data_IF_947951467367
#
_entry.id   IF_947951467367
#
_cell.length_a   1.000
_cell.length_b   1.000
_cell.length_c   1.000
_cell.angle_alpha   90.00
_cell.angle_beta   90.00
_cell.angle_gamma   90.00
#
_symmetry.space_group_name_H-M   'P 1'
#
loop_
_entity.id
_entity.type
_entity.pdbx_description
1 polymer ?
#
# COMPACT_ATOMS: atom_id res chain seq x y z
N UNK A 1 36.55 10.14 -17.29
CA UNK A 1 35.46 9.20 -15.87
C UNK A 1 33.55 10.62 -16.69
N UNK A 2 33.99 11.92 -16.30
CA UNK A 2 32.83 12.72 -16.42
C UNK A 2 32.27 12.97 -18.09
N UNK A 3 32.92 12.88 -18.72
CA UNK A 3 32.39 12.69 -20.17
C UNK A 3 31.71 11.47 -20.74
N UNK A 4 32.29 10.24 -19.94
CA UNK A 4 31.55 9.30 -20.60
C UNK A 4 30.40 8.78 -19.61
N UNK A 5 30.26 9.33 -18.19
CA UNK A 5 29.28 9.47 -17.44
C UNK A 5 28.00 10.51 -17.99
N UNK A 6 28.63 11.64 -18.79
CA UNK A 6 27.51 12.66 -19.13
C UNK A 6 27.07 11.63 -20.74
N UNK A 7 27.70 11.15 -21.42
CA UNK A 7 27.39 10.85 -22.58
C UNK A 7 26.42 9.21 -22.50
N UNK A 8 26.67 8.27 -21.11
CA UNK A 8 25.85 7.39 -21.23
C UNK A 8 24.94 8.02 -20.46
N UNK A 9 24.38 8.89 -19.34
CA UNK A 9 23.68 9.27 -18.78
C UNK A 9 22.45 10.20 -20.44
N UNK A 10 22.96 11.08 -21.17
CA UNK A 10 22.47 11.07 -22.49
C UNK A 10 21.42 10.28 -23.04
N UNK A 11 22.55 9.21 -23.06
CA UNK A 11 22.08 8.15 -24.13
C UNK A 11 20.84 7.49 -23.16
N UNK A 12 20.62 7.11 -22.26
CA UNK A 12 19.92 6.48 -21.60
C UNK A 12 19.16 7.28 -21.15
N UNK A 13 18.47 8.97 -21.37
CA UNK A 13 17.80 9.29 -21.12
C UNK A 13 17.09 9.52 -22.26
N UNK A 14 17.83 9.25 -23.63
CA UNK A 14 17.17 10.43 -24.68
C UNK A 14 16.92 9.12 -25.58
N UNK A 15 18.10 8.03 -25.85
CA UNK A 15 18.22 6.87 -26.30
C UNK A 15 17.03 5.55 -26.18
N UNK A 16 16.25 5.44 -25.05
CA UNK A 16 16.10 4.67 -24.23
C UNK A 16 14.36 4.58 -24.06
N UNK A 17 13.71 3.87 -24.11
CA UNK A 17 11.90 4.12 -23.65
C UNK A 17 12.21 3.75 -22.31
N UNK A 18 13.11 3.01 -21.31
CA UNK A 18 13.49 2.34 -19.97
C UNK A 18 14.98 2.61 -20.09
N UNK A 19 15.30 3.75 -18.91
CA UNK A 19 16.52 4.17 -18.87
C UNK A 19 17.95 3.06 -18.16
N UNK A 20 16.85 2.36 -17.50
CA UNK A 20 17.53 0.95 -16.44
C UNK A 20 18.27 1.67 -15.47
N UNK A 21 18.44 2.74 -14.63
CA UNK A 21 19.11 3.20 -13.83
C UNK A 21 19.79 2.26 -12.61
N UNK A 22 19.09 1.71 -12.42
CA UNK A 22 19.35 0.73 -11.33
C UNK A 22 20.36 -0.23 -11.65
N UNK A 23 20.38 -0.91 -12.57
CA UNK A 23 21.46 -1.54 -13.51
C UNK A 23 22.40 -0.69 -13.40
N UNK A 24 22.48 0.49 -13.98
CA UNK A 24 23.42 1.52 -14.50
C UNK A 24 24.38 1.50 -13.19
N UNK A 25 24.10 1.98 -11.98
CA UNK A 25 23.98 2.40 -10.92
C UNK A 25 25.00 1.61 -9.98
N UNK A 26 24.35 -0.05 -10.06
CA UNK A 26 24.98 -0.77 -9.67
C UNK A 26 26.13 -1.64 -10.26
N UNK A 27 26.68 -1.31 -11.72
CA UNK A 27 27.75 -1.28 -12.43
C UNK A 27 28.99 -0.11 -11.87
N UNK A 28 28.39 0.77 -10.86
CA UNK A 28 29.21 2.49 -11.09
C UNK A 28 30.32 2.09 -9.79
N UNK A 29 31.56 2.14 -9.95
CA UNK A 29 31.97 2.37 -8.58
C UNK A 29 31.96 3.69 -8.11
N UNK A 30 32.09 3.96 -6.38
CA UNK A 30 32.38 5.01 -5.84
C UNK A 30 32.51 6.45 -6.37
N UNK A 31 33.77 6.60 -7.07
CA UNK A 31 34.03 7.83 -7.65
C UNK A 31 32.89 8.19 -8.94
N UNK A 32 33.02 7.04 -9.61
CA UNK A 32 31.71 7.41 -10.36
C UNK A 32 30.29 7.27 -10.44
N UNK A 33 30.07 7.13 -9.29
CA UNK A 33 28.50 7.45 -8.53
C UNK A 33 28.55 9.35 -7.65
N UNK A 34 29.74 9.90 -7.41
CA UNK A 34 29.61 10.64 -7.24
C UNK A 34 30.07 11.53 -8.11
N UNK A 35 30.79 11.78 -9.43
CA UNK A 35 30.54 12.44 -10.19
C UNK A 35 29.46 12.21 -10.84
N UNK A 36 28.84 11.26 -11.36
CA UNK A 36 27.51 10.59 -11.71
C UNK A 36 26.05 11.94 -10.87
N UNK A 37 26.42 11.92 -9.51
CA UNK A 37 25.44 12.64 -9.27
C UNK A 37 25.96 14.28 -8.91
N UNK A 38 27.08 14.35 -9.25
CA UNK A 38 27.64 15.92 -9.70
C UNK A 38 26.95 16.41 -11.03
N UNK A 39 26.98 15.29 -11.98
CA UNK A 39 26.03 15.75 -13.17
C UNK A 39 24.38 15.55 -13.21
N UNK A 40 24.18 15.01 -12.12
CA UNK A 40 22.85 15.15 -11.99
C UNK A 40 22.33 16.20 -11.54
N UNK A 41 22.85 16.71 -10.41
CA UNK A 41 22.54 18.26 -9.54
C UNK A 41 22.63 19.42 -11.14
N UNK A 42 23.71 18.99 -11.93
CA UNK A 42 23.76 20.05 -13.34
C UNK A 42 22.04 20.32 -14.22
N UNK A 43 21.72 18.86 -14.14
CA UNK A 43 20.88 18.59 -15.07
C UNK A 43 19.55 18.80 -14.39
N UNK A 44 19.14 18.20 -12.66
CA UNK A 44 17.98 18.90 -12.46
C UNK A 44 17.71 20.38 -12.56
N UNK A 45 18.87 20.98 -12.73
CA UNK A 45 18.54 22.56 -12.69
C UNK A 45 18.51 23.24 -13.76
N UNK A 46 18.51 22.49 -14.62
CA UNK A 46 18.85 22.80 -16.57
C UNK A 46 17.35 22.59 -16.81
N UNK A 47 16.99 21.22 -16.79
CA UNK A 47 15.79 20.38 -17.02
C UNK A 47 14.88 20.68 -16.59
N UNK A 48 13.34 20.66 -17.25
CA UNK A 48 11.85 20.64 -16.90
C UNK A 48 11.19 19.44 -17.32
N UNK A 49 9.87 19.19 -16.56
CA UNK A 49 9.08 18.32 -17.27
C UNK A 49 9.61 17.00 -16.97
N UNK A 50 8.80 16.35 -18.13
CA UNK A 50 9.57 14.81 -18.54
C UNK A 50 10.84 14.40 -18.01
N UNK A 51 11.73 15.33 -18.51
CA UNK A 51 13.32 14.78 -18.62
C UNK A 51 13.90 15.10 -17.22
N UNK A 52 12.95 16.15 -16.38
CA UNK A 52 13.60 15.96 -14.92
C UNK A 52 13.27 14.77 -14.04
N UNK A 53 12.01 14.79 -14.53
CA UNK A 53 11.18 12.82 -13.53
C UNK A 53 11.70 11.92 -13.98
N UNK A 54 12.41 11.68 -15.33
CA UNK A 54 13.19 10.65 -15.93
C UNK A 54 14.79 10.65 -14.77
N UNK A 55 15.11 11.84 -14.51
CA UNK A 55 16.81 12.23 -13.71
C UNK A 55 16.19 11.67 -12.54
N UNK A 56 15.01 12.64 -12.05
CA UNK A 56 14.80 12.06 -10.71
C UNK A 56 14.76 10.45 -10.58
N UNK A 57 14.43 9.66 -11.02
CA UNK A 57 14.52 8.18 -10.84
C UNK A 57 16.26 8.14 -11.20
N UNK A 58 16.85 8.63 -11.72
CA UNK A 58 18.29 8.24 -11.00
C UNK A 58 18.94 8.51 -9.72
N UNK A 59 18.31 10.05 -9.61
CA UNK A 59 18.31 10.23 -8.06
C UNK A 59 18.20 9.53 -6.89
N UNK A 60 17.11 8.69 -7.27
CA UNK A 60 16.77 7.13 -6.09
C UNK A 60 17.14 6.34 -6.61
N UNK A 61 18.23 5.98 -7.70
CA UNK A 61 19.13 4.81 -8.13
C UNK A 61 20.30 5.13 -7.30
N UNK A 62 21.12 6.20 -7.08
CA UNK A 62 21.71 6.47 -6.47
C UNK A 62 21.81 7.20 -5.18
N UNK A 63 20.59 6.71 -4.19
CA UNK A 63 20.22 6.55 -3.06
C UNK A 63 20.28 8.19 -2.16
N UNK A 64 20.39 9.20 -3.41
CA UNK A 64 20.15 10.31 -2.83
C UNK A 64 19.25 11.24 -2.27
N UNK A 65 18.07 10.51 -2.43
CA UNK A 65 16.84 10.67 -1.33
C UNK A 65 16.98 10.33 -0.11
N UNK A 66 17.21 9.20 0.14
CA UNK A 66 17.56 8.54 1.50
C UNK A 66 18.65 9.33 2.44
N UNK A 67 19.77 9.87 1.58
CA UNK A 67 20.82 10.37 2.19
C UNK A 67 20.10 11.64 2.57
N UNK A 68 19.56 12.36 1.89
CA UNK A 68 18.97 13.42 1.90
C UNK A 68 17.99 13.61 3.02
N UNK A 69 17.57 12.68 3.29
CA UNK A 69 16.09 12.16 4.26
C UNK A 69 16.86 12.29 5.42
N UNK A 70 18.29 11.46 6.33
CA UNK A 70 18.77 11.33 6.86
C UNK A 70 19.86 12.57 7.31
N UNK A 71 20.43 13.02 6.25
CA UNK A 71 21.06 14.44 6.75
C UNK A 71 19.80 15.67 7.33
N UNK A 72 18.41 15.82 6.68
CA UNK A 72 17.45 16.09 7.28
C UNK A 72 17.21 15.95 8.86
N UNK A 73 17.27 14.69 9.39
CA UNK A 73 16.57 14.29 10.39
C UNK A 73 18.01 14.31 11.41
N UNK A 74 19.14 14.20 11.23
CA UNK A 74 20.10 14.04 11.82
C UNK A 74 21.57 15.67 11.65
N UNK A 75 21.43 15.90 10.75
CA UNK A 75 22.27 16.56 9.60
C UNK A 75 22.14 18.31 10.71
N UNK A 76 23.29 19.47 10.11
CA UNK A 76 23.52 20.33 10.80
C UNK A 76 23.13 21.09 10.03
N UNK A 77 23.37 22.57 10.22
CA UNK A 77 22.04 23.76 9.78
C UNK A 77 22.68 23.62 7.95
N UNK A 78 23.69 22.97 7.65
CA UNK A 78 24.00 23.12 6.41
C UNK A 78 24.21 21.71 5.20
N UNK A 79 24.11 20.88 6.51
CA UNK A 79 23.76 19.37 5.37
C UNK A 79 22.13 19.29 5.59
N UNK A 80 21.35 20.21 6.27
CA UNK A 80 19.96 20.52 6.32
C UNK A 80 19.49 21.00 5.15
N UNK A 81 20.20 22.18 4.78
CA UNK A 81 20.11 22.99 3.83
C UNK A 81 20.07 22.27 2.45
N UNK A 82 21.42 21.70 2.25
CA UNK A 82 21.76 20.62 0.92
C UNK A 82 20.67 20.14 0.92
N UNK A 83 20.17 19.04 1.79
CA UNK A 83 19.29 17.95 1.53
C UNK A 83 18.21 18.39 1.06
N UNK A 84 17.74 19.05 1.54
CA UNK A 84 16.26 20.03 1.31
C UNK A 84 16.35 20.99 -0.48
N UNK A 85 17.14 21.03 -0.66
CA UNK A 85 17.79 21.48 -2.14
C UNK A 85 17.51 19.99 -3.16
N UNK A 86 18.27 18.68 -2.38
CA UNK A 86 17.98 17.95 -3.30
C UNK A 86 17.21 17.20 -3.48
N UNK A 87 15.87 17.80 -1.88
CA UNK A 87 14.84 16.80 -2.67
C UNK A 87 13.69 17.85 -3.32
N UNK A 88 13.89 18.81 -3.35
CA UNK A 88 13.72 19.50 -3.92
C UNK A 88 13.51 19.65 -5.34
N UNK A 89 14.84 19.42 -5.90
CA UNK A 89 15.32 19.16 -7.21
C UNK A 89 14.91 17.37 -7.69
N UNK A 90 14.72 16.57 -6.73
CA UNK A 90 13.95 15.29 -7.33
C UNK A 90 12.91 15.29 -7.44
N UNK A 91 12.16 15.92 -6.81
CA UNK A 91 10.59 16.38 -7.22
C UNK A 91 9.98 15.86 -5.59
N UNK A 92 11.34 15.96 -4.64
CA UNK A 92 11.21 14.39 -3.73
C UNK A 92 11.08 15.38 -2.09
N UNK A 93 10.38 16.62 -2.24
CA UNK A 93 10.31 17.57 -1.19
C UNK A 93 9.09 16.76 -0.17
N UNK A 94 9.17 17.02 1.14
CA UNK A 94 7.80 17.11 1.94
C UNK A 94 6.90 18.20 1.49
N UNK A 95 6.22 17.37 0.86
CA UNK A 95 4.87 18.47 0.23
C UNK A 95 4.28 19.74 1.55
N UNK A 96 4.49 18.40 2.48
CA UNK A 96 3.98 19.41 3.47
C UNK A 96 4.86 18.81 5.05
N UNK A 97 5.36 19.41 5.83
CA UNK A 97 5.49 19.32 7.42
C UNK A 97 4.66 18.42 7.80
N UNK A 98 4.74 17.27 8.60
CA UNK A 98 3.36 16.65 9.34
C UNK A 98 3.22 17.36 10.83
N UNK A 99 2.10 17.84 10.94
CA UNK A 99 1.00 18.62 11.64
C UNK A 99 1.78 17.90 12.97
N UNK A 100 2.11 19.15 13.98
CA UNK A 100 2.82 18.72 15.36
C UNK A 100 1.96 18.61 16.70
N UNK A 101 1.58 17.81 17.20
CA UNK A 101 0.49 18.19 18.28
C UNK A 101 0.80 18.19 19.38
N UNK A 102 2.58 17.73 19.57
CA UNK A 102 3.01 17.42 20.80
C UNK A 102 1.81 16.78 21.86
N UNK A 103 1.89 15.86 21.75
CA UNK A 103 0.73 14.80 22.66
C UNK A 103 1.60 13.50 22.93
N UNK A 104 2.88 13.31 22.55
CA UNK A 104 3.85 12.59 22.37
C UNK A 104 3.29 11.09 21.06
N UNK A 105 2.78 11.59 20.47
CA UNK A 105 2.60 10.76 19.15
C UNK A 105 2.72 10.85 17.92
N UNK A 106 3.32 12.00 17.48
CA UNK A 106 3.87 12.90 16.70
C UNK A 106 5.12 11.87 16.03
N UNK A 107 5.72 10.96 16.36
CA UNK A 107 6.63 10.35 15.56
C UNK A 107 6.37 9.06 15.23
N UNK A 108 5.20 8.83 15.61
CA UNK A 108 4.46 7.22 15.26
C UNK A 108 3.50 7.89 14.08
N UNK A 109 2.69 9.49 13.90
CA UNK A 109 2.52 9.59 13.08
C UNK A 109 2.70 10.57 12.08
N UNK A 110 4.14 10.79 11.97
CA UNK A 110 5.09 10.98 11.05
C UNK A 110 5.64 9.73 10.09
N UNK A 111 4.78 9.16 9.04
CA UNK A 111 5.12 8.86 7.79
C UNK A 111 6.91 9.47 7.00
N UNK A 112 7.49 8.03 7.17
CA UNK A 112 9.25 8.42 6.39
C UNK A 112 9.26 7.81 5.07
N UNK A 113 8.10 6.79 5.27
CA UNK A 113 8.08 5.98 3.60
C UNK A 113 6.65 5.36 3.33
N UNK A 114 6.54 4.56 2.03
CA UNK A 114 5.83 3.88 1.86
C UNK A 114 6.00 2.96 0.67
N UNK A 115 6.71 1.56 0.57
CA UNK A 115 6.93 1.04 0.22
C UNK A 115 5.72 -0.16 -0.65
N UNK A 116 5.75 -0.56 -1.86
CA UNK A 116 4.85 -1.30 -1.92
C UNK A 116 5.61 -2.54 -3.22
N UNK A 117 5.14 -4.55 -3.12
CA UNK A 117 5.24 -4.80 -3.66
C UNK A 117 4.30 -5.83 -4.15
N UNK A 118 4.48 -7.13 -4.74
CA UNK A 118 3.80 -8.28 -4.57
C UNK A 118 4.26 -9.64 -5.17
N UNK A 119 3.35 -10.59 -5.01
CA UNK A 119 3.87 -12.22 -5.09
C UNK A 119 2.48 -12.60 -5.76
N UNK A 120 2.34 -13.59 -6.14
CA UNK A 120 1.63 -14.58 -6.71
C UNK A 120 0.47 -14.51 -5.76
N UNK A 121 0.20 -14.57 -4.32
CA UNK A 121 -1.07 -14.13 -3.64
C UNK A 121 -1.42 -13.32 -2.58
N UNK A 122 -0.54 -12.34 -2.53
CA UNK A 122 -0.50 -10.96 -2.29
C UNK A 122 -0.37 -9.48 -2.36
N UNK A 123 -0.79 -8.21 -2.93
CA UNK A 123 -0.20 -7.34 -2.52
C UNK A 123 0.51 -6.74 -1.32
N UNK A 124 1.78 -6.50 -1.28
CA UNK A 124 2.11 -6.04 0.13
C UNK A 124 2.57 -4.32 0.19
N UNK A 125 2.01 -4.30 1.47
CA UNK A 125 2.38 -2.31 1.39
C UNK A 125 2.97 -2.25 2.92
N UNK A 126 3.99 -1.53 2.92
CA UNK A 126 4.67 -1.47 4.24
C UNK A 126 5.09 0.15 4.11
N UNK A 127 4.70 0.70 5.13
CA UNK A 127 4.27 2.00 5.70
C UNK A 127 5.64 1.90 6.79
N UNK A 128 6.33 3.17 6.66
CA UNK A 128 7.77 3.59 7.35
C UNK A 128 7.25 4.68 8.52
N UNK A 129 7.32 5.15 9.52
CA UNK A 129 7.23 6.05 10.62
C UNK A 129 8.45 6.97 10.98
N UNK A 130 8.67 7.98 11.95
CA UNK A 130 9.82 8.00 12.39
C UNK A 130 10.22 7.72 13.31
N UNK A 131 9.02 7.05 14.51
CA UNK A 131 9.80 6.25 15.70
C UNK A 131 7.92 5.57 16.07
N UNK A 132 7.76 4.02 16.18
CA UNK A 132 7.11 3.73 16.83
C UNK A 132 6.94 3.42 18.32
N UNK A 133 8.26 3.56 18.63
CA UNK A 133 9.08 3.28 20.25
C UNK A 133 8.67 1.60 20.28
N UNK A 134 7.26 1.57 21.28
CA UNK A 134 7.01 0.26 21.70
C UNK A 134 6.37 -0.66 20.99
N UNK A 135 5.85 0.12 20.39
CA UNK A 135 4.37 -0.10 19.57
C UNK A 135 3.81 1.45 19.06
N UNK A 136 2.82 0.83 18.17
CA UNK A 136 1.39 1.89 17.89
C UNK A 136 0.95 1.64 18.96
N UNK A 137 0.05 3.30 19.37
CA UNK A 137 -0.75 3.64 20.27
C UNK A 137 -1.99 3.64 19.67
N UNK A 138 -2.79 2.96 19.04
CA UNK A 138 -4.01 3.03 18.33
C UNK A 138 -5.03 4.11 18.87
N UNK A 139 -4.78 4.46 19.93
CA UNK A 139 -6.14 5.57 20.61
C UNK A 139 -5.32 7.30 20.09
N UNK A 140 -4.10 7.07 20.34
CA UNK A 140 -3.87 8.20 19.90
C UNK A 140 -3.11 7.99 18.09
N UNK A 141 -2.99 7.27 17.47
CA UNK A 141 -2.88 7.13 16.15
C UNK A 141 -3.54 6.11 15.08
N UNK A 142 -3.94 6.26 14.36
CA UNK A 142 -4.27 5.60 12.83
C UNK A 142 -3.43 6.12 11.98
N UNK A 143 -3.64 4.92 10.63
CA UNK A 143 -3.14 5.14 9.49
C UNK A 143 -4.08 4.57 8.36
N UNK A 144 -4.07 4.92 7.46
CA UNK A 144 -5.16 4.74 5.93
C UNK A 144 -3.91 4.89 4.65
N UNK A 145 -4.68 3.28 4.08
CA UNK A 145 -4.12 3.37 2.95
C UNK A 145 -5.47 3.33 1.89
N UNK A 146 -5.20 4.58 1.20
CA UNK A 146 -5.87 4.40 -0.36
C UNK A 146 -5.40 3.72 -1.49
N UNK A 147 -6.05 2.69 -2.48
CA UNK A 147 -6.09 1.70 -3.41
C UNK A 147 -6.84 1.97 -4.34
N UNK A 148 -6.09 2.50 -5.38
CA UNK A 148 -7.08 2.56 -7.02
C UNK A 148 -6.66 1.88 -8.12
N UNK A 149 -7.38 0.88 -8.45
CA UNK A 149 -7.23 0.05 -9.38
C UNK A 149 -8.27 0.27 -11.03
N UNK A 150 -9.71 1.01 -10.68
CA UNK A 150 -10.30 0.87 -11.63
C UNK A 150 -9.92 2.32 -12.70
N UNK A 151 -10.92 3.71 -11.88
CA UNK A 151 -10.40 4.43 -12.51
C UNK A 151 -9.55 5.17 -11.65
N UNK A 152 -8.76 6.40 -12.26
CA UNK A 152 -7.93 7.49 -11.33
C UNK A 152 -8.74 8.92 -10.98
N UNK A 153 -10.17 8.57 -10.69
CA UNK A 153 -10.77 9.52 -10.36
C UNK A 153 -10.53 9.51 -8.80
N UNK A 154 -9.99 11.25 -8.43
CA UNK A 154 -10.16 11.18 -7.20
C UNK A 154 -11.64 11.22 -6.60
N UNK A 155 -11.69 10.39 -5.07
CA UNK A 155 -13.15 10.27 -4.44
C UNK A 155 -12.53 10.92 -2.76
N UNK A 156 -13.64 11.38 -2.38
CA UNK A 156 -13.79 11.50 -1.02
C UNK A 156 -13.71 10.23 -0.08
N UNK A 157 -12.48 10.60 1.11
CA UNK A 157 -11.90 9.25 1.82
C UNK A 157 -12.50 9.11 3.02
N UNK A 158 -12.97 7.95 3.68
CA UNK A 158 -13.91 7.99 5.23
C UNK A 158 -13.58 8.40 5.80
N UNK A 159 -13.96 8.47 7.29
CA UNK A 159 -13.52 8.73 8.62
C UNK A 159 -13.60 10.38 8.68
N UNK A 160 -13.89 11.15 8.08
CA UNK A 160 -14.09 12.11 8.26
C UNK A 160 -12.74 12.93 7.83
N UNK A 161 -11.97 12.26 7.33
CA UNK A 161 -10.80 13.04 7.05
C UNK A 161 -10.48 14.34 6.53
N UNK A 162 -11.79 14.67 5.49
CA UNK A 162 -11.81 15.74 4.66
C UNK A 162 -10.76 16.18 3.48
N UNK A 163 -10.27 14.94 3.17
CA UNK A 163 -8.99 14.27 2.18
C UNK A 163 -9.97 13.41 0.93
N UNK A 164 -9.13 13.69 -0.34
CA UNK A 164 -9.37 13.06 -1.30
C UNK A 164 -8.03 12.33 -1.74
N UNK A 165 -8.37 10.63 -2.47
CA UNK A 165 -7.81 10.14 -3.25
C UNK A 165 -8.19 9.52 -4.62
N UNK A 166 -7.52 9.05 -5.35
CA UNK A 166 -7.68 7.61 -6.18
C UNK A 166 -7.71 6.43 -5.04
N UNK A 167 -9.09 5.80 -4.88
CA UNK A 167 -9.59 4.83 -4.13
C UNK A 167 -10.78 3.93 -4.29
N UNK A 168 -10.50 2.60 -4.72
CA UNK A 168 -11.59 1.66 -4.78
C UNK A 168 -11.32 1.07 -3.51
N UNK A 169 -10.43 0.81 -3.01
CA UNK A 169 -10.42 0.12 -1.34
C UNK A 169 -9.43 1.16 -0.45
N UNK A 170 -10.52 0.98 1.01
CA UNK A 170 -9.11 2.19 1.78
C UNK A 170 -9.41 1.03 3.21
N UNK A 171 -7.70 0.69 3.33
CA UNK A 171 -7.51 0.01 4.81
C UNK A 171 -7.28 1.17 5.67
N UNK A 172 -7.64 0.12 7.12
CA UNK A 172 -8.03 1.78 7.97
C UNK A 172 -7.32 0.45 9.46
N UNK A 173 -5.75 1.48 9.40
CA UNK A 173 -5.22 0.24 10.41
C UNK A 173 -5.34 1.69 11.65
N UNK A 174 -6.59 0.85 12.54
CA UNK A 174 -6.70 1.09 13.91
C UNK A 174 -6.66 0.23 15.26
N UNK A 175 -5.82 -1.01 14.68
CA UNK A 175 -5.58 -1.96 16.06
C UNK A 175 -5.92 -3.03 15.49
N UNK A 176 -5.75 -4.10 16.71
CA UNK A 176 -6.32 -5.57 16.18
C UNK A 176 -7.58 -5.74 15.95
N UNK A 177 -8.36 -5.21 17.02
CA UNK A 177 -10.32 -5.34 16.89
C UNK A 177 -10.85 -3.71 15.82
N UNK A 178 -10.10 -3.42 15.06
CA UNK A 178 -10.76 -2.05 14.18
C UNK A 178 -10.17 -2.46 13.01
N UNK A 179 -9.30 -2.77 12.94
CA UNK A 179 -8.13 -2.44 11.54
C UNK A 179 -8.76 -3.34 10.53
N UNK A 180 -9.20 -2.71 8.96
CA UNK A 180 -9.94 -3.86 8.13
C UNK A 180 -10.05 -2.83 6.78
N UNK A 181 -10.19 -3.96 5.80
CA UNK A 181 -10.06 -3.19 4.12
C UNK A 181 -11.78 -2.82 3.73
N UNK A 182 -12.10 -1.93 3.27
CA UNK A 182 -13.23 -1.50 3.02
C UNK A 182 -13.05 -1.24 1.73
N UNK A 183 -14.39 -1.30 0.90
CA UNK A 183 -14.54 -0.97 -0.48
C UNK A 183 -15.82 -0.05 -0.95
N UNK A 184 -15.14 0.20 -2.14
CA UNK A 184 -16.48 1.86 -2.72
C UNK A 184 -17.75 0.68 -2.74
N UNK A 185 -18.60 1.74 -2.48
CA UNK A 185 -19.58 0.51 -2.79
C UNK A 185 -20.02 0.36 -4.32
N UNK A 186 -19.61 1.03 -5.05
CA UNK A 186 -19.78 0.10 -6.32
C UNK A 186 -19.42 -0.53 -6.95
N UNK A 187 -18.21 -0.77 -6.17
CA UNK A 187 -16.79 -1.48 -6.62
C UNK A 187 -17.13 -3.19 -5.64
N UNK A 188 -18.23 -2.99 -4.52
CA UNK A 188 -18.63 -4.04 -3.81
C UNK A 188 -19.16 -5.06 -4.76
N UNK A 189 -18.30 -5.94 -4.94
CA UNK A 189 -19.34 -7.51 -6.26
C UNK A 189 -19.90 -8.19 -5.20
N UNK A 190 -19.69 -8.61 -3.88
CA UNK A 190 -20.25 -9.29 -2.50
C UNK A 190 -22.09 -8.33 -2.99
N UNK A 191 -22.57 -6.91 -3.05
CA UNK A 191 -23.33 -6.06 -3.06
C UNK A 191 -23.76 -6.57 -4.43
N UNK A 192 -23.19 -6.22 -5.43
CA UNK A 192 -23.96 -6.87 -6.78
C UNK A 192 -24.57 -8.13 -6.28
N UNK A 193 -24.14 -9.11 -6.56
CA UNK A 193 -24.04 -10.57 -6.88
C UNK A 193 -25.25 -10.83 -5.79
N UNK A 194 -25.51 -10.59 -4.51
CA UNK A 194 -25.83 -11.28 -3.11
C UNK A 194 -26.64 -10.00 -2.30
N UNK A 195 -26.00 -8.83 -2.97
CA UNK A 195 -26.95 -7.52 -1.83
C UNK A 195 -28.43 -7.77 -2.03
N UNK A 196 -29.36 -8.07 -2.69
CA UNK A 196 -30.03 -8.33 -2.81
C UNK A 196 -31.23 -9.36 -1.46
N UNK A 197 -30.32 -10.39 -1.53
CA UNK A 197 -30.32 -11.67 -0.73
C UNK A 197 -30.03 -11.22 0.52
N UNK A 198 -29.25 -10.61 0.69
CA UNK A 198 -28.59 -9.99 1.77
C UNK A 198 -29.48 -8.48 2.12
N UNK A 199 -30.63 -8.23 1.46
CA UNK A 199 -31.41 -6.96 2.50
C UNK A 199 -30.43 -5.57 2.27
N UNK A 200 -29.72 -5.79 1.44
CA UNK A 200 -28.98 -4.23 1.14
C UNK A 200 -29.78 -3.30 0.13
N UNK A 201 -29.73 -2.17 0.70
CA UNK A 201 -30.24 -0.92 -0.47
C UNK A 201 -29.39 -0.74 -1.55
N UNK A 202 -29.99 -1.63 -2.73
CA UNK A 202 -28.65 -1.48 -4.12
C UNK A 202 -28.21 -0.59 -4.39
N UNK A 203 -29.44 0.51 -4.66
CA UNK A 203 -29.46 1.79 -4.81
C UNK A 203 -27.91 2.54 -4.80
N UNK A 204 -27.81 2.33 -2.87
CA UNK A 204 -26.57 3.24 -2.56
C UNK A 204 -25.32 2.34 -2.59
N UNK A 205 -25.59 1.40 -3.23
CA UNK A 205 -24.46 0.92 -3.82
C UNK A 205 -23.91 1.44 -5.58
N UNK A 206 -24.96 1.13 -6.24
CA UNK A 206 -25.18 1.68 -7.54
C UNK A 206 -24.67 3.20 -7.56
N UNK A 207 -25.15 3.89 -7.14
CA UNK A 207 -24.75 5.41 -6.86
C UNK A 207 -24.31 5.56 -5.31
N UNK A 208 -22.99 5.57 -5.17
CA UNK A 208 -23.12 5.79 -3.52
C UNK A 208 -22.37 7.22 -3.87
N UNK A 209 -22.82 7.99 -2.32
CA UNK A 209 -22.50 8.82 -1.81
C UNK A 209 -21.20 9.18 -1.64
N UNK A 210 -20.57 10.59 -2.21
CA UNK A 210 -18.94 10.78 -1.50
C UNK A 210 -18.56 10.07 -0.12
N UNK A 211 -17.61 9.65 -0.28
CA UNK A 211 -16.90 9.39 1.33
C UNK A 211 -17.64 7.91 1.80
N UNK A 212 -18.06 6.99 1.24
CA UNK A 212 -18.71 5.88 1.45
C UNK A 212 -18.17 5.15 1.43
N UNK A 213 -17.52 4.25 2.26
CA UNK A 213 -16.96 2.88 1.53
C UNK A 213 -17.69 1.48 2.69
N UNK A 214 -17.93 0.53 1.98
CA UNK A 214 -18.87 -1.10 2.32
C UNK A 214 -17.31 -1.77 3.07
N UNK A 215 -17.88 -2.28 3.99
CA UNK A 215 -17.54 -3.96 4.05
C UNK A 215 -17.20 -4.72 3.60
N UNK A 216 -16.10 -5.35 3.06
CA UNK A 216 -15.96 -6.63 2.30
C UNK A 216 -16.64 -8.22 3.00
N UNK A 217 -17.49 -8.65 2.12
CA UNK A 217 -18.54 -9.83 2.65
C UNK A 217 -17.83 -11.06 1.73
N UNK A 218 -18.16 -12.22 2.48
CA UNK A 218 -18.40 -13.21 1.52
C UNK A 218 -19.62 -14.03 2.38
N UNK A 219 -20.06 -15.04 1.74
CA UNK A 219 -21.57 -15.44 1.33
C UNK A 219 -21.10 -16.56 2.30
N UNK A 220 -21.48 -17.26 3.26
CA UNK A 220 -21.34 -18.83 4.22
C UNK A 220 -23.17 -19.58 3.51
N UNK A 221 -23.46 -18.71 3.29
CA UNK A 221 -24.85 -19.59 2.93
C UNK A 221 -26.24 -18.91 2.62
N UNK A 222 -26.71 -19.26 1.16
CA UNK A 222 -27.40 -17.85 0.74
C UNK A 222 -29.22 -18.27 1.25
N UNK A 223 -28.98 -19.26 1.85
CA UNK A 223 -30.82 -19.54 3.04
C UNK A 223 -31.24 -20.52 2.12
N UNK A 224 -32.03 -21.56 2.96
CA UNK A 224 -32.89 -22.53 2.18
C UNK A 224 -33.89 -22.93 3.18
N UNK A 225 -35.05 -23.85 2.97
CA UNK A 225 -35.70 -24.50 3.89
C UNK A 225 -35.77 -25.79 3.63
N UNK A 226 -35.21 -26.64 5.36
CA UNK A 226 -35.28 -27.92 5.46
C UNK A 226 -36.48 -28.57 4.47
N UNK A 227 -36.47 -29.31 4.02
CA UNK A 227 -37.81 -30.43 3.13
C UNK A 227 -38.56 -31.06 3.69
N UNK A 228 -37.81 -31.58 5.01
CA UNK A 228 -38.51 -32.43 6.25
C UNK A 228 -38.68 -31.62 7.21
N UNK A 229 -38.53 -30.70 8.02
CA UNK A 229 -39.00 -30.01 8.88
C UNK A 229 -39.76 -28.95 8.58
N UNK A 230 -39.35 -28.23 7.40
CA UNK A 230 -39.66 -26.73 7.33
C UNK A 230 -39.38 -25.84 7.76
N UNK A 231 -38.24 -25.98 8.19
CA UNK A 231 -37.47 -25.02 9.04
C UNK A 231 -36.48 -24.19 8.07
N UNK A 232 -36.44 -22.89 8.37
CA UNK A 232 -36.21 -22.01 7.24
C UNK A 232 -34.63 -21.61 8.08
N UNK A 233 -33.37 -21.83 7.34
CA UNK A 233 -31.88 -21.59 7.54
C UNK A 233 -31.85 -20.23 6.91
N UNK A 234 -31.13 -19.22 7.69
CA UNK A 234 -31.70 -17.91 6.85
C UNK A 234 -29.85 -17.48 6.03
N UNK A 235 -29.93 -16.72 5.12
CA UNK A 235 -29.01 -16.23 4.39
C UNK A 235 -27.95 -16.22 5.72
N UNK A 236 -26.24 -15.92 5.15
CA UNK A 236 -25.59 -15.96 6.35
C UNK A 236 -24.54 -15.51 5.19
N UNK A 237 -23.51 -14.29 5.74
CA UNK A 237 -22.50 -13.68 5.49
C UNK A 237 -21.81 -13.53 6.30
N UNK A 238 -20.11 -13.35 6.11
CA UNK A 238 -18.86 -12.61 7.13
C UNK A 238 -18.12 -11.88 6.55
N UNK A 239 -17.94 -11.21 7.38
CA UNK A 239 -16.62 -9.75 6.81
C UNK A 239 -15.95 -10.37 6.91
N UNK A 240 -15.30 -10.06 5.41
CA UNK A 240 -13.92 -10.63 4.76
C UNK A 240 -12.78 -9.46 5.20
N UNK A 241 -13.11 -8.32 5.19
CA UNK A 241 -12.10 -7.25 5.07
C UNK A 241 -11.37 -6.95 6.54
N UNK A 242 -11.73 -7.93 7.82
CA UNK A 242 -11.07 -7.17 8.83
C UNK A 242 -9.58 -8.43 9.00
N UNK A 243 -8.49 -7.41 9.30
CA UNK A 243 -7.43 -7.70 9.33
C UNK A 243 -6.55 -8.33 10.24
N UNK A 244 -6.04 -9.33 10.12
CA UNK A 244 -5.61 -10.14 11.33
C UNK A 244 -3.79 -9.57 11.72
N UNK A 245 -3.71 -9.17 13.21
CA UNK A 245 -2.23 -8.70 13.20
C UNK A 245 -1.65 -10.05 13.77
N UNK A 246 -0.34 -10.09 13.43
CA UNK A 246 0.30 -11.41 14.00
C UNK A 246 1.68 -11.30 13.17
N UNK A 247 2.61 -12.51 12.93
CA UNK A 247 4.16 -11.90 12.52
C UNK A 247 4.28 -13.42 11.25
N UNK A 248 4.25 -12.78 10.48
CA UNK A 248 4.33 -14.01 8.94
C UNK A 248 5.81 -14.52 9.02
N UNK A 249 7.06 -14.35 9.65
CA UNK A 249 7.82 -15.09 9.73
C UNK A 249 7.97 -16.69 10.49
N UNK A 250 8.15 -17.78 9.15
CA UNK A 250 8.28 -19.05 9.93
C UNK A 250 9.18 -19.38 10.97
N UNK A 251 9.97 -18.40 11.04
CA UNK A 251 11.18 -19.06 12.17
C UNK A 251 11.00 -17.98 13.43
N UNK A 252 10.18 -17.36 13.37
CA UNK A 252 9.52 -16.74 14.65
C UNK A 252 8.57 -17.89 15.13
N UNK A 253 8.77 -17.27 16.48
CA UNK A 253 7.91 -17.82 17.67
C UNK A 253 6.21 -17.61 18.07
N UNK A 254 6.21 -16.23 17.66
CA UNK A 254 5.11 -15.86 17.21
C UNK A 254 4.54 -16.10 16.01
N UNK A 255 5.02 -17.08 15.18
CA UNK A 255 4.41 -17.33 13.79
C UNK A 255 2.82 -17.29 13.79
N UNK A 256 2.10 -16.60 12.56
CA UNK A 256 1.20 -16.83 12.18
C UNK A 256 0.87 -17.02 10.75
N UNK A 257 0.81 -17.73 10.20
CA UNK A 257 0.83 -18.24 8.76
C UNK A 257 -0.59 -16.87 8.16
N UNK A 258 -1.65 -16.84 8.74
CA UNK A 258 -3.04 -16.11 8.76
C UNK A 258 -2.67 -14.37 9.12
N UNK A 259 -1.56 -14.05 9.22
CA UNK A 259 -1.16 -12.67 9.46
C UNK A 259 -1.32 -11.63 8.58
N UNK A 260 -2.18 -10.72 8.79
CA UNK A 260 -2.44 -9.57 7.33
C UNK A 260 -1.41 -8.99 7.57
N UNK A 261 -1.44 -8.45 8.91
CA UNK A 261 -0.78 -6.89 9.69
C UNK A 261 0.47 -7.66 10.30
N UNK A 262 1.67 -7.19 10.52
CA UNK A 262 2.62 -6.92 11.43
C UNK A 262 3.22 -5.47 12.00
N UNK A 263 3.50 -5.46 12.85
CA UNK A 263 4.00 -4.06 13.18
C UNK A 263 5.37 -4.70 13.80
N UNK A 264 6.46 -3.38 13.03
CA UNK A 264 7.55 -4.00 13.47
C UNK A 264 8.31 -2.76 14.46
N UNK A 265 8.16 -2.56 15.39
CA UNK A 265 9.00 -1.83 15.96
C UNK A 265 10.40 -0.96 16.15
N UNK A 266 11.31 -2.27 15.74
CA UNK A 266 12.87 -2.08 15.65
C UNK A 266 13.08 -1.47 14.27
N UNK A 267 11.54 -1.97 13.90
CA UNK A 267 12.32 -1.39 11.96
C UNK A 267 11.58 -0.10 11.66
N UNK A 268 10.90 0.55 12.66
CA UNK A 268 9.24 1.67 12.40
C UNK A 268 8.70 1.49 11.73
N UNK A 269 7.96 0.65 11.26
CA UNK A 269 7.69 -0.29 10.28
C UNK A 269 6.31 -0.95 10.68
N UNK A 270 5.24 -0.54 9.60
CA UNK A 270 3.96 -1.63 9.16
C UNK A 270 3.54 -2.18 8.04
N UNK A 271 3.71 -3.59 7.85
CA UNK A 271 3.58 -4.65 7.21
C UNK A 271 2.33 -4.95 6.89
N UNK A 272 1.79 -4.67 5.75
CA UNK A 272 0.06 -4.71 5.47
C UNK A 272 0.17 -6.40 3.65
N UNK A 273 -0.78 -7.41 4.30
CA UNK A 273 -0.49 -8.03 3.09
C UNK A 273 -2.02 -8.38 2.89
N UNK A 274 -2.17 -7.91 1.48
CA UNK A 274 -3.68 -7.66 1.26
C UNK A 274 -3.64 -9.16 -0.28
N UNK A 275 -4.86 -9.98 -0.17
CA UNK A 275 -5.04 -10.82 -1.30
C UNK A 275 -5.44 -10.32 -2.19
N UNK A 276 -4.65 -10.64 -3.77
CA UNK A 276 -5.15 -10.01 -4.90
C UNK A 276 -6.84 -10.34 -4.64
N UNK A 277 -7.62 -11.25 -4.43
CA UNK A 277 -8.92 -11.59 -4.55
C UNK A 277 -10.04 -10.80 -3.46
N UNK A 278 -9.54 -10.49 -2.49
CA UNK A 278 -10.05 -9.32 -1.61
C UNK A 278 -9.89 -7.60 -2.68
N UNK A 279 -8.97 -7.49 -3.48
CA UNK A 279 -8.59 -6.38 -3.94
C UNK A 279 -9.84 -7.30 -5.79
N UNK A 280 -10.53 -7.63 -5.27
CA UNK A 280 -11.29 -7.92 -7.16
C UNK A 280 -10.14 -8.08 -8.10
N UNK A 281 -8.97 -8.97 -7.85
CA UNK A 281 -7.85 -8.99 -8.78
C UNK A 281 -7.90 -9.96 -9.23
N UNK A 282 -8.69 -10.81 -10.36
CA UNK A 282 -8.93 -12.20 -11.15
C UNK A 282 -7.81 -13.08 -10.99
N UNK A 283 -6.75 -11.86 -12.11
CA UNK A 283 -5.31 -12.77 -12.34
C UNK A 283 -4.58 -11.58 -12.18
N UNK A 284 -3.82 -11.76 -10.88
CA UNK A 284 -2.45 -10.98 -11.07
C UNK A 284 -1.46 -10.88 -12.01
N UNK A 285 -1.28 -12.41 -12.47
CA UNK A 285 0.14 -12.35 -13.54
C UNK A 285 -0.18 -12.27 -14.53
N UNK A 286 -0.99 -11.56 -15.10
CA UNK A 286 -1.86 -10.55 -16.23
C UNK A 286 -2.70 -9.71 -15.87
N UNK A 287 -2.58 -8.99 -14.71
CA UNK A 287 -2.81 -7.47 -14.45
C UNK A 287 -4.54 -7.43 -14.76
N UNK A 288 -5.40 -8.61 -14.14
CA UNK A 288 -7.07 -8.35 -14.79
C UNK A 288 -7.52 -8.24 -13.48
N UNK A 289 -8.59 -7.50 -13.96
CA UNK A 289 -9.37 -7.35 -12.63
C UNK A 289 -10.71 -7.35 -13.21
N UNK A 290 -12.20 -7.14 -12.52
CA UNK A 290 -13.59 -7.23 -12.41
C UNK A 290 -13.92 -5.91 -13.34
N UNK A 291 -14.61 -6.10 -13.93
CA UNK A 291 -14.72 -4.81 -14.94
C UNK A 291 -15.87 -3.49 -14.17
N UNK A 292 -16.47 -3.29 -14.99
CA UNK A 292 -18.10 -2.22 -14.48
C UNK A 292 -19.09 -3.37 -14.19
N UNK A 293 -18.92 -4.15 -13.45
CA UNK A 293 -20.16 -5.48 -13.19
C UNK A 293 -21.60 -4.80 -13.17
N UNK A 294 -21.89 -3.77 -12.76
CA UNK A 294 -22.92 -3.03 -12.94
C UNK A 294 -23.36 -2.71 -14.34
N UNK A 295 -23.03 -2.27 -15.19
CA UNK A 295 -23.07 -2.49 -16.58
C UNK A 295 -22.67 -3.58 -17.53
N UNK A 296 -21.29 -4.53 -17.33
CA UNK A 296 -21.14 -5.61 -18.50
C UNK A 296 -21.50 -7.27 -17.74
N UNK A 297 -21.75 -7.13 -16.27
CA UNK A 297 -21.84 -8.05 -15.47
C UNK A 297 -20.46 -8.66 -14.85
N UNK A 298 -20.23 -9.44 -13.99
CA UNK A 298 -19.44 -10.51 -13.60
C UNK A 298 -18.37 -11.11 -14.06
N UNK A 299 -18.65 -11.26 -15.25
CA UNK A 299 -18.36 -11.97 -16.25
C UNK A 299 -17.08 -11.46 -17.00
N UNK A 300 -16.87 -9.73 -16.96
CA UNK A 300 -16.31 -9.11 -17.85
C UNK A 300 -14.78 -8.82 -16.54
N UNK A 301 -13.65 -8.63 -17.20
CA UNK A 301 -12.87 -8.29 -16.63
C UNK A 301 -11.95 -7.28 -17.72
N UNK A 302 -11.35 -6.40 -17.04
CA UNK A 302 -10.63 -5.26 -17.32
C UNK A 302 -9.05 -5.78 -16.71
N UNK A 303 -7.97 -4.98 -17.82
CA UNK A 303 -6.71 -5.27 -17.53
C UNK A 303 -6.50 -3.71 -16.97
N UNK A 304 -5.65 -3.85 -15.79
CA UNK A 304 -5.06 -2.85 -15.20
C UNK A 304 -3.25 -2.74 -15.56
N UNK A 305 -2.78 -1.58 -15.65
CA UNK A 305 -1.50 -1.33 -15.88
C UNK A 305 -0.45 -1.01 -14.35
N UNK A 306 -1.41 -0.11 -13.44
CA UNK A 306 -0.88 0.14 -12.27
C UNK A 306 -1.75 -0.03 -11.18
N UNK A 307 -1.11 0.27 -10.26
CA UNK A 307 -2.40 0.30 -8.81
C UNK A 307 -1.58 2.11 -8.00
N UNK A 308 -2.52 2.51 -7.70
CA UNK A 308 -2.52 3.77 -7.20
C UNK A 308 -2.55 3.44 -5.35
N UNK A 309 -1.18 3.99 -4.68
CA UNK A 309 -1.16 3.98 -3.26
C UNK A 309 -0.90 4.81 -3.04
N UNK A 310 -1.34 5.38 -1.78
CA UNK A 310 -1.20 6.68 -0.48
C UNK A 310 -1.64 6.53 0.75
N UNK A 311 -0.69 6.97 1.76
CA UNK A 311 -0.56 6.54 2.52
C UNK A 311 -0.95 7.63 3.80
N UNK A 312 -1.80 7.86 4.68
CA UNK A 312 -1.82 8.90 5.60
C UNK A 312 -2.12 8.46 7.44
N UNK A 313 -1.69 9.28 8.54
CA UNK A 313 -1.81 9.14 9.42
C UNK A 313 -3.17 10.40 10.23
N UNK A 314 -3.75 9.99 11.07
CA UNK A 314 -4.43 11.36 11.33
C UNK A 314 -4.70 10.09 13.40
N UNK A 315 -5.06 11.39 13.93
CA UNK A 315 -5.86 10.98 15.16
C UNK A 315 -6.95 10.12 15.17
N UNK A 316 -7.79 9.34 15.98
CA UNK A 316 -8.95 8.77 16.24
C UNK A 316 -9.10 9.46 17.72
N UNK A 317 -11.09 10.04 16.99
CA UNK A 317 -11.57 10.10 18.56
C UNK A 317 -12.46 9.19 18.79
N UNK A 318 -12.99 8.11 18.19
CA UNK A 318 -13.77 7.15 18.35
C UNK A 318 -13.36 5.56 17.97
N UNK A 319 -13.97 4.80 18.30
CA UNK A 319 -14.10 3.29 17.65
C UNK A 319 -14.24 3.15 16.28
N UNK A 320 -14.72 3.90 16.02
CA UNK A 320 -14.82 3.67 14.34
C UNK A 320 -13.95 5.11 13.52
N UNK A 321 -13.13 5.16 14.46
CA UNK A 321 -11.59 5.85 13.92
C UNK A 321 -12.29 7.20 13.04
N UNK A 322 -12.92 7.97 13.29
CA UNK A 322 -13.63 9.49 13.15
C UNK A 322 -12.37 10.06 13.17
N UNK A 323 -12.00 10.99 12.08
CA UNK A 323 -10.52 11.95 12.37
C UNK A 323 -10.86 12.84 13.07
N UNK A 324 -9.99 13.37 14.35
CA UNK A 324 -9.73 14.64 15.36
C UNK A 324 -10.17 16.11 14.10
N UNK A 325 -10.82 16.92 14.12
CA UNK A 325 -11.30 18.16 13.75
C UNK A 325 -9.98 19.16 14.03
N UNK A 326 -9.00 19.21 13.29
CA UNK A 326 -7.80 20.18 12.86
C UNK A 326 -7.82 21.41 12.06
N UNK A 327 -7.52 22.36 12.80
CA UNK A 327 -7.23 23.90 11.94
C UNK A 327 -6.46 23.50 11.00
N UNK A 328 -6.54 22.87 9.57
CA UNK A 328 -5.69 22.73 8.88
C UNK A 328 -6.94 22.40 7.54
N UNK A 329 -6.16 22.30 6.61
CA UNK A 329 -7.11 22.03 5.05
C UNK A 329 -7.68 20.32 5.06
N UNK A 330 -7.13 19.34 5.46
CA UNK A 330 -7.31 17.68 6.03
C UNK A 330 -7.15 17.72 7.59
N UNK A 331 -7.91 16.67 8.04
CA UNK A 331 -7.70 16.24 9.41
C UNK A 331 -6.83 15.31 9.49
N UNK A 332 -5.56 15.01 8.39
CA UNK A 332 -4.75 14.55 8.07
C UNK A 332 -3.84 15.16 9.40
N UNK A 333 -2.67 14.26 9.75
CA UNK A 333 -1.46 14.82 10.39
C UNK A 333 -0.16 14.42 9.66
N UNK A 334 -0.07 13.58 9.01
CA UNK A 334 0.98 13.31 7.44
C UNK A 334 -0.04 12.61 6.52
N UNK A 335 0.85 12.87 5.48
CA UNK A 335 0.63 11.72 4.64
C UNK A 335 1.76 11.27 3.26
N UNK A 336 2.10 10.55 2.58
CA UNK A 336 2.86 10.00 2.47
C UNK A 336 2.35 9.61 1.10
N UNK A 337 3.08 10.08 -0.18
CA UNK A 337 4.02 10.97 -0.74
C UNK A 337 3.24 12.50 -0.41
N UNK A 338 2.33 12.97 -0.09
CA UNK A 338 2.20 14.35 -0.01
C UNK A 338 0.47 14.31 -0.04
N UNK A 339 0.07 15.46 0.46
CA UNK A 339 -1.57 16.04 -0.04
C UNK A 339 -1.57 17.36 -0.87
N UNK A 340 -1.06 17.62 -1.40
CA UNK A 340 -1.40 18.92 -2.26
C UNK A 340 -3.36 19.15 -2.23
N UNK A 341 -3.67 20.13 -1.99
CA UNK A 341 -4.74 20.63 -1.98
C UNK A 341 -6.05 19.73 -1.66
N UNK A 342 -5.74 19.34 -0.55
CA UNK A 342 -6.44 18.33 0.07
C UNK A 342 -6.61 16.87 -0.47
N UNK A 343 -6.07 16.57 -1.63
CA UNK A 343 -5.88 14.91 -2.25
C UNK A 343 -4.65 14.56 -1.87
N UNK A 344 -4.39 13.33 -1.58
CA UNK A 344 -3.48 12.62 -1.31
C UNK A 344 -2.90 12.11 -2.68
N UNK A 345 -1.70 12.63 -3.04
CA UNK A 345 -0.92 12.20 -4.14
C UNK A 345 -0.65 10.38 -3.66
N UNK A 346 -0.72 9.79 -5.31
CA UNK A 346 -0.45 8.17 -5.18
C UNK A 346 0.96 8.00 -5.38
N UNK A 347 1.65 6.71 -4.63
CA UNK A 347 2.50 6.07 -5.32
C UNK A 347 2.01 5.32 -6.12
N UNK A 348 2.41 5.11 -7.60
CA UNK A 348 2.25 4.31 -8.82
C UNK A 348 2.87 3.13 -8.63
N UNK A 349 2.02 1.59 -8.44
CA UNK A 349 3.17 0.74 -8.31
C UNK A 349 2.60 -0.30 -9.70
N UNK A 350 3.40 -0.45 -10.51
CA UNK A 350 3.10 -1.40 -11.76
C UNK A 350 3.53 -3.18 -11.08
N UNK A 351 2.66 -3.95 -11.07
CA UNK A 351 2.74 -5.67 -10.40
C UNK A 351 3.57 -6.10 -11.43
N UNK A 352 4.91 -6.58 -11.58
CA UNK A 352 5.22 -7.74 -12.63
C UNK A 352 3.90 -8.58 -12.75
N UNK A 353 3.97 -8.90 -14.26
CA UNK A 353 3.75 -10.04 -14.82
C UNK A 353 4.60 -11.30 -14.95
N UNK A 354 3.84 -12.62 -15.19
CA UNK A 354 4.58 -14.01 -15.07
C UNK A 354 3.76 -15.12 -15.68
N UNK A 355 4.38 -15.95 -16.09
CA UNK A 355 3.73 -17.31 -16.67
C UNK A 355 3.99 -17.90 -15.09
N UNK A 356 4.82 -17.98 -14.80
CA UNK A 356 5.60 -19.20 -12.95
C UNK A 356 5.00 -18.25 -12.34
N UNK A 357 5.13 -18.51 -11.13
CA UNK A 357 4.93 -17.33 -9.93
C UNK A 357 6.94 -17.96 -9.54
N UNK A 358 7.35 -16.76 -8.90
CA UNK A 358 8.29 -17.27 -7.65
C UNK A 358 8.29 -17.92 -6.38
N UNK A 359 8.97 -19.02 -6.27
CA UNK A 359 8.27 -19.41 -5.02
C UNK A 359 9.19 -20.41 -4.31
N UNK A 360 9.56 -20.14 -2.94
CA UNK A 360 10.39 -20.75 -2.46
C UNK A 360 9.63 -22.45 -1.34
N UNK A 361 10.21 -23.24 -1.59
CA UNK A 361 9.89 -24.13 -1.17
C UNK A 361 10.65 -24.41 0.40
N UNK A 362 9.48 -24.60 1.62
CA UNK A 362 10.00 -24.95 2.79
C UNK A 362 8.94 -26.10 3.57
N UNK A 363 9.76 -26.56 4.00
CA UNK A 363 9.24 -28.32 4.74
C UNK A 363 8.50 -27.50 6.11
N UNK A 364 7.05 -27.65 5.60
CA UNK A 364 5.80 -27.48 7.22
C UNK A 364 6.05 -28.30 8.23
N UNK A 365 6.35 -27.72 9.31
CA UNK A 365 6.62 -28.78 11.09
C UNK A 365 5.67 -30.14 10.61
N UNK A 366 4.57 -29.65 10.11
CA UNK A 366 4.02 -31.08 10.18
C UNK A 366 4.19 -31.94 9.12
N UNK A 367 5.26 -31.27 8.40
CA UNK A 367 5.50 -32.56 7.35
C UNK A 367 6.22 -33.59 7.98
N UNK A 368 7.21 -33.11 8.86
CA UNK A 368 8.22 -34.07 9.81
C UNK A 368 6.77 -34.84 10.57
N UNK A 369 5.78 -34.69 11.10
CA UNK A 369 4.73 -35.32 11.74
C UNK A 369 4.27 -36.39 10.70
N UNK A 370 3.87 -35.92 9.30
CA UNK A 370 3.25 -36.74 8.15
C UNK A 370 4.44 -37.77 7.72
N UNK A 371 5.39 -37.70 7.95
CA UNK A 371 6.72 -38.17 7.35
C UNK A 371 6.77 -40.16 8.46
N UNK A 372 6.86 -39.06 10.13
CA UNK A 372 6.67 -40.16 10.55
C UNK A 372 5.86 -41.47 10.32
N UNK A 373 4.51 -40.73 10.64
CA UNK A 373 3.01 -41.47 10.43
C UNK A 373 3.50 -42.71 9.05
N UNK A 374 3.63 -42.28 7.73
CA UNK A 374 4.05 -42.87 6.45
C UNK A 374 5.34 -43.89 6.72
N UNK A 375 6.00 -43.36 7.36
CA UNK A 375 7.26 -44.30 8.06
C UNK A 375 6.73 -45.67 8.89
N UNK A 376 5.77 -45.11 9.76
CA UNK A 376 5.22 -46.52 10.79
C UNK A 376 4.38 -47.61 9.68
N UNK A 377 3.60 -47.03 9.25
CA UNK A 377 3.25 -48.15 8.00
C UNK A 377 3.92 -48.41 7.40
N UNK A 378 4.88 -47.96 6.51
CA UNK A 378 5.66 -48.63 5.82
C UNK A 378 7.08 -49.76 6.61
N UNK A 379 6.62 -49.61 7.42
CA UNK A 379 7.65 -50.72 8.64
C UNK A 379 6.86 -51.62 9.40
N UNK A 380 5.41 -51.48 9.07
CA UNK A 380 4.37 -52.50 9.76
C UNK A 380 4.06 -52.71 11.20
N UNK A 381 4.55 -51.00 11.41
CA UNK A 381 3.89 -50.86 12.93
C UNK A 381 2.53 -49.83 13.05
#
# INVERSE_FOLDING_TARGET
MRAALRSELLDRLYGRDDPAWDEWVAGLSAAERDELESLLDVYLRELDGRDADALAGLGRALGVHERARREIANGGYWDRTHALVWLALLRDAPERDPVRLGDGADASRELTGLRVTSDAAYLSVRIEADALGGGVDWDATNYLLAIGLTDRGERALPHGLGAAAPADFVVRLGGPDASRVTVRPRYDAFAYEYGAEAGLDLDRYREPDPGVFSPLRLVINRGYTVPKTGERVPFESVETGRLRYGNGNPDSDRYDSLADVHVSPSNDAIEVRLPWQLLNVADPSRRRRLGDFWSEGLDDYETFEAIDVAAASYVPVDADGTAAELDAETNLTHAVPGVPDGSLRPLRFEPPTWDRPAYTERLKESGRIVGDVFARYANGE
#
